data_IF_803208740978
#
_entry.id   IF_803208740978
#
_cell.length_a   1.000
_cell.length_b   1.000
_cell.length_c   1.000
_cell.angle_alpha   90.00
_cell.angle_beta   90.00
_cell.angle_gamma   90.00
#
_symmetry.space_group_name_H-M   'P 1'
#
loop_
_entity.id
_entity.type
_entity.pdbx_description
1 polymer ?
#
# COMPACT_ATOMS: atom_id res chain seq x y z
N UNK A 1 -9.15 45.40 26.37
CA UNK A 1 -8.07 44.15 26.68
C UNK A 1 -8.67 42.59 26.58
N UNK A 2 -8.72 42.56 25.11
CA UNK A 2 -8.78 41.47 24.79
C UNK A 2 -8.43 40.35 23.76
N UNK A 3 -7.22 40.95 23.30
CA UNK A 3 -6.05 40.10 22.41
C UNK A 3 -5.23 39.47 22.32
N UNK A 4 -4.98 39.16 24.33
CA UNK A 4 -3.90 38.81 24.83
C UNK A 4 -3.99 37.54 24.70
N UNK A 5 -5.46 36.94 25.00
CA UNK A 5 -5.60 35.19 25.44
C UNK A 5 -5.31 34.39 24.24
N UNK A 6 -5.90 35.73 23.13
CA UNK A 6 -6.05 34.76 21.62
C UNK A 6 -4.50 34.12 21.20
N UNK A 7 -3.55 35.04 21.47
CA UNK A 7 -2.10 34.60 21.21
C UNK A 7 -1.75 33.80 21.94
N UNK A 8 -1.83 33.14 23.41
CA UNK A 8 -1.25 31.95 24.32
C UNK A 8 -2.19 30.74 23.60
N UNK A 9 -3.43 30.35 23.32
CA UNK A 9 -3.71 29.72 22.93
C UNK A 9 -3.44 29.37 21.27
N UNK A 10 -2.80 30.21 20.72
CA UNK A 10 -2.13 29.44 19.39
C UNK A 10 -0.50 28.78 19.23
N UNK A 11 -0.27 29.31 20.44
CA UNK A 11 0.95 28.90 21.03
C UNK A 11 1.08 27.24 21.30
N UNK A 12 0.18 27.34 22.34
CA UNK A 12 0.36 25.70 22.54
C UNK A 12 -0.48 24.41 21.76
N UNK A 13 -1.22 24.57 21.18
CA UNK A 13 -1.30 23.82 19.94
C UNK A 13 0.05 23.23 18.28
N UNK A 14 0.95 24.67 18.47
CA UNK A 14 1.84 24.21 17.51
C UNK A 14 3.05 23.25 18.33
N UNK A 15 2.81 22.97 19.74
CA UNK A 15 3.67 22.24 20.30
C UNK A 15 3.47 20.94 20.52
N UNK A 16 2.49 20.50 19.96
CA UNK A 16 2.05 18.97 19.94
C UNK A 16 1.43 18.54 18.72
N UNK A 17 2.02 19.11 17.57
CA UNK A 17 1.69 18.36 15.96
C UNK A 17 2.61 16.83 16.01
N UNK A 18 1.46 15.99 16.30
CA UNK A 18 2.10 14.82 15.84
C UNK A 18 1.85 14.19 14.30
N UNK A 19 2.80 14.34 13.56
CA UNK A 19 3.09 13.59 12.06
C UNK A 19 2.27 12.02 12.76
N UNK A 20 1.96 11.56 12.06
CA UNK A 20 1.83 9.86 11.46
C UNK A 20 2.39 9.50 10.37
N UNK A 21 3.48 8.95 10.68
CA UNK A 21 3.25 8.57 9.10
C UNK A 21 3.76 6.58 9.45
N UNK A 22 2.86 6.04 9.06
CA UNK A 22 2.54 4.66 9.44
C UNK A 22 2.18 4.18 10.68
N UNK A 23 2.51 3.16 11.31
CA UNK A 23 2.68 3.07 13.03
C UNK A 23 3.30 4.07 13.69
N UNK A 24 3.68 4.68 13.72
CA UNK A 24 4.93 5.64 14.69
C UNK A 24 4.10 7.33 14.63
N UNK A 25 4.27 7.32 15.84
CA UNK A 25 3.72 8.95 16.19
C UNK A 25 5.12 9.83 16.62
N UNK A 26 5.43 10.66 16.40
CA UNK A 26 6.47 11.42 16.82
C UNK A 26 5.99 12.68 17.58
N UNK A 27 7.18 13.08 18.41
CA UNK A 27 6.62 14.15 19.15
C UNK A 27 7.82 15.39 18.46
N UNK A 28 7.49 16.26 17.88
CA UNK A 28 8.28 17.20 17.30
C UNK A 28 8.59 18.58 18.40
N UNK A 29 9.44 18.12 19.69
CA UNK A 29 9.83 19.08 20.37
C UNK A 29 11.07 19.75 20.52
N UNK A 30 12.38 18.89 19.96
CA UNK A 30 13.38 19.75 19.83
C UNK A 30 14.28 19.58 18.28
N UNK A 31 15.05 20.23 17.43
CA UNK A 31 15.97 19.91 16.67
C UNK A 31 16.68 19.35 16.95
N UNK A 32 16.94 18.45 17.36
CA UNK A 32 18.04 17.71 17.12
C UNK A 32 17.34 16.79 16.09
N UNK A 33 17.65 16.72 14.87
CA UNK A 33 17.06 16.29 13.76
C UNK A 33 17.63 15.06 13.37
N UNK A 34 16.83 13.43 14.18
CA UNK A 34 18.04 12.42 13.58
C UNK A 34 17.82 12.34 12.08
N UNK A 35 19.50 12.91 12.03
CA UNK A 35 19.54 13.13 10.42
C UNK A 35 19.66 11.85 9.15
N UNK A 36 19.03 10.74 9.82
CA UNK A 36 19.65 8.98 9.79
C UNK A 36 18.35 8.42 10.03
N UNK A 37 17.03 8.38 9.58
CA UNK A 37 15.57 7.88 10.19
C UNK A 37 15.73 6.85 9.30
N UNK A 38 15.77 5.42 10.11
CA UNK A 38 15.63 4.43 8.99
C UNK A 38 16.73 3.40 8.98
N UNK A 39 17.78 3.76 9.66
CA UNK A 39 19.39 3.01 9.30
C UNK A 39 19.25 1.91 10.87
N UNK A 40 18.87 2.73 11.60
CA UNK A 40 19.01 2.03 12.98
C UNK A 40 17.89 2.21 14.01
N UNK A 41 17.09 1.24 14.84
CA UNK A 41 15.80 1.65 15.66
C UNK A 41 16.28 2.47 16.59
N UNK A 42 15.58 3.51 16.77
CA UNK A 42 16.18 4.19 17.91
C UNK A 42 16.59 3.47 19.25
N UNK A 43 15.48 2.67 20.03
CA UNK A 43 15.69 2.05 21.04
C UNK A 43 17.22 1.53 20.94
N UNK A 44 17.76 0.79 20.22
CA UNK A 44 18.74 0.21 20.06
C UNK A 44 19.71 1.08 19.66
N UNK A 45 19.19 2.18 19.26
CA UNK A 45 20.77 3.41 19.36
C UNK A 45 20.66 4.11 20.77
N UNK A 46 19.73 4.33 21.47
CA UNK A 46 19.60 4.46 22.74
C UNK A 46 19.94 3.82 23.89
N UNK A 47 20.14 2.77 23.19
CA UNK A 47 20.96 1.76 24.28
C UNK A 47 22.30 1.31 24.44
N UNK A 48 22.41 1.29 22.96
CA UNK A 48 24.27 1.65 22.46
C UNK A 48 24.84 2.54 23.01
N UNK A 49 23.98 3.94 22.97
CA UNK A 49 24.51 5.23 23.17
C UNK A 49 25.09 5.43 24.66
N UNK A 50 23.93 4.50 25.84
CA UNK A 50 24.61 4.09 27.40
C UNK A 50 25.70 3.16 27.62
N UNK A 51 26.39 3.10 26.65
CA UNK A 51 27.74 2.37 26.39
C UNK A 51 28.76 2.54 25.63
N UNK A 52 28.07 4.32 26.27
CA UNK A 52 29.87 4.71 25.89
C UNK A 52 30.53 4.79 24.74
N UNK A 53 32.04 4.92 24.76
CA UNK A 53 32.65 4.64 23.42
C UNK A 53 32.13 3.46 22.38
N UNK A 54 32.04 2.33 23.09
CA UNK A 54 31.85 0.92 22.39
C UNK A 54 30.60 1.24 21.71
N UNK A 55 29.77 1.81 22.38
CA UNK A 55 28.52 1.83 21.70
C UNK A 55 28.41 3.02 20.70
N UNK A 56 29.20 3.84 20.77
CA UNK A 56 29.47 4.79 19.63
C UNK A 56 30.15 3.88 18.07
N UNK A 57 30.72 2.96 18.14
CA UNK A 57 31.45 1.84 17.35
C UNK A 57 30.43 1.18 16.90
N UNK A 58 29.91 0.35 17.78
CA UNK A 58 28.93 -1.00 17.45
C UNK A 58 27.51 0.06 16.82
N UNK A 59 27.21 1.50 16.91
CA UNK A 59 26.21 2.19 15.97
C UNK A 59 27.17 2.65 14.81
N UNK A 60 27.89 3.21 14.71
CA UNK A 60 28.73 3.42 13.24
C UNK A 60 28.73 1.91 12.33
N UNK A 61 29.00 0.61 13.07
CA UNK A 61 29.05 -0.36 12.03
C UNK A 61 27.52 -0.89 11.86
N UNK A 62 26.79 -0.83 12.55
CA UNK A 62 25.58 -1.33 12.09
C UNK A 62 24.82 -0.29 11.31
N UNK A 63 25.09 0.90 11.37
CA UNK A 63 24.46 1.97 10.08
C UNK A 63 25.46 1.65 8.89
N UNK A 64 26.72 1.50 8.96
CA UNK A 64 27.13 1.05 7.59
C UNK A 64 26.58 -0.52 6.90
N UNK A 65 26.44 -1.32 7.73
CA UNK A 65 25.82 -2.91 7.59
C UNK A 65 24.18 -3.05 7.62
N UNK A 66 23.56 -1.56 7.36
CA UNK A 66 22.00 -1.62 7.27
C UNK A 66 21.18 -2.00 6.06
N UNK A 67 20.66 -2.91 5.98
CA UNK A 67 20.20 -3.36 4.79
C UNK A 67 18.94 -2.25 4.35
N UNK A 68 18.85 -1.27 5.35
CA UNK A 68 17.76 -0.14 4.54
C UNK A 68 18.47 1.00 3.55
N UNK A 69 19.72 0.82 3.75
CA UNK A 69 20.51 1.69 2.93
C UNK A 69 20.22 0.99 1.52
N UNK A 70 20.25 1.61 0.33
CA UNK A 70 20.19 1.09 -0.96
C UNK A 70 21.46 0.83 -1.50
N UNK A 71 22.43 0.30 -0.82
CA UNK A 71 23.90 0.28 -1.11
C UNK A 71 24.73 -0.11 0.01
N UNK A 72 26.29 -0.37 0.13
CA UNK A 72 27.12 -0.49 0.53
C UNK A 72 28.13 0.59 0.55
N UNK A 73 28.83 0.59 1.91
CA UNK A 73 30.43 0.95 1.83
C UNK A 73 31.41 0.66 1.55
N UNK A 74 32.32 0.79 0.58
CA UNK A 74 33.38 0.12 0.33
C UNK A 74 34.30 0.45 1.14
N UNK A 75 35.57 -0.23 1.14
CA UNK A 75 36.55 -0.11 1.98
C UNK A 75 37.46 1.26 2.33
N UNK A 76 37.39 1.75 1.04
CA UNK A 76 37.63 3.05 1.45
C UNK A 76 36.49 4.02 1.29
N UNK A 77 35.91 3.89 2.53
CA UNK A 77 34.34 5.12 2.57
C UNK A 77 33.44 5.29 1.41
N UNK A 78 34.18 5.09 0.36
CA UNK A 78 33.00 5.85 -0.57
C UNK A 78 31.67 5.00 -0.55
N UNK A 79 30.85 5.22 -0.83
CA UNK A 79 29.38 4.59 -0.78
C UNK A 79 29.10 4.07 -2.51
N UNK A 80 28.64 3.05 -2.57
CA UNK A 80 28.80 2.22 -3.83
C UNK A 80 27.01 2.29 -3.88
N UNK A 81 26.36 3.09 -4.44
CA UNK A 81 24.58 2.94 -4.53
C UNK A 81 24.28 1.09 -5.15
N UNK A 82 23.17 0.37 -4.87
CA UNK A 82 23.09 -1.33 -5.61
C UNK A 82 22.11 -0.89 -5.80
N UNK A 83 21.48 -0.58 -7.12
CA UNK A 83 20.22 -0.73 -7.97
C UNK A 83 19.20 -1.96 -7.84
N UNK A 84 19.65 -3.13 -7.11
CA UNK A 84 19.24 -4.11 -7.30
C UNK A 84 18.47 -3.99 -5.62
N UNK A 85 18.92 -3.34 -4.72
CA UNK A 85 18.54 -3.09 -3.28
C UNK A 85 17.43 -2.19 -2.68
N UNK A 86 17.12 -1.07 -4.64
CA UNK A 86 15.92 -0.34 -4.30
C UNK A 86 14.45 -1.30 -4.27
N UNK A 87 13.23 -0.94 -3.77
CA UNK A 87 12.32 -1.47 -4.01
C UNK A 87 11.74 -1.15 -5.88
N UNK A 88 11.71 -1.87 -6.35
CA UNK A 88 10.94 -1.30 -7.42
C UNK A 88 9.29 -1.78 -6.79
N UNK A 89 8.72 -0.59 -7.52
CA UNK A 89 7.22 -0.30 -7.35
C UNK A 89 6.51 -1.14 -8.89
N UNK A 90 5.98 -1.64 -8.87
CA UNK A 90 5.41 -2.28 -10.46
C UNK A 90 4.12 -2.16 -10.07
N UNK A 91 3.81 -0.56 -11.30
CA UNK A 91 3.14 0.23 -11.31
C UNK A 91 2.16 0.28 -12.61
N UNK A 92 0.88 -0.55 -12.54
CA UNK A 92 0.92 -0.79 -13.90
C UNK A 92 0.18 0.36 -14.67
N UNK A 93 0.21 0.04 -16.18
CA UNK A 93 -0.80 1.59 -16.87
C UNK A 93 -1.93 1.80 -16.58
N UNK A 94 -2.39 3.13 -16.35
CA UNK A 94 -4.07 3.49 -16.08
C UNK A 94 -4.56 4.23 -17.47
N UNK A 95 -3.62 4.29 -18.24
CA UNK A 95 -4.89 4.33 -19.69
C UNK A 95 -5.42 3.48 -19.82
N UNK A 96 -6.98 4.82 -20.01
CA UNK A 96 -8.27 3.51 -20.37
C UNK A 96 -8.98 2.96 -18.98
N UNK A 97 -8.35 3.53 -17.98
CA UNK A 97 -8.43 2.83 -16.14
C UNK A 97 -9.53 3.78 -16.25
N UNK A 98 -11.28 3.40 -16.48
CA UNK A 98 -12.41 4.21 -16.18
C UNK A 98 -12.73 4.35 -14.36
N UNK A 99 -12.13 3.28 -13.73
CA UNK A 99 -12.42 2.97 -11.80
C UNK A 99 -12.26 4.33 -11.34
N UNK A 100 -13.05 4.97 -10.58
CA UNK A 100 -12.73 6.34 -9.65
C UNK A 100 -12.13 5.44 -8.28
N UNK A 101 -11.24 6.30 -7.47
CA UNK A 101 -11.28 5.96 -5.82
C UNK A 101 -12.97 6.45 -5.17
N UNK A 102 -13.49 6.50 -5.69
CA UNK A 102 -15.12 7.08 -4.97
C UNK A 102 -16.31 6.53 -6.14
N UNK A 103 -17.08 5.91 -5.26
CA UNK A 103 -18.55 5.81 -6.42
C UNK A 103 -19.05 6.81 -5.47
N UNK A 104 -20.43 7.07 -7.36
CA UNK A 104 -21.34 8.14 -6.91
C UNK A 104 -22.26 7.62 -5.35
N UNK A 105 -23.13 9.15 -4.69
CA UNK A 105 -24.23 8.51 -3.64
C UNK A 105 -25.36 7.94 -4.14
N UNK A 106 -25.63 8.05 -5.41
CA UNK A 106 -26.32 7.36 -6.30
C UNK A 106 -26.63 6.35 -6.71
N UNK A 107 -25.37 5.26 -6.53
CA UNK A 107 -25.39 4.10 -7.15
C UNK A 107 -26.17 3.63 -6.01
N UNK A 108 -27.15 2.39 -6.66
CA UNK A 108 -28.09 1.80 -5.02
C UNK A 108 -26.50 0.77 -4.18
N UNK A 109 -27.33 0.29 -2.95
CA UNK A 109 -26.90 -0.34 -2.10
C UNK A 109 -26.76 -1.87 -2.78
N UNK A 110 -25.51 -2.36 -2.72
CA UNK A 110 -26.13 -4.18 -3.63
C UNK A 110 -26.63 -5.01 -2.23
N UNK A 111 -27.21 -5.52 -2.51
CA UNK A 111 -28.11 -6.87 -1.62
C UNK A 111 -26.64 -7.66 -0.81
N UNK A 112 -27.47 -8.10 0.05
CA UNK A 112 -26.54 -9.27 0.53
C UNK A 112 -25.98 -10.28 -0.03
N UNK A 113 -27.35 -10.86 -0.45
CA UNK A 113 -27.09 -12.16 -1.84
C UNK A 113 -25.82 -11.96 -2.95
N UNK A 114 -26.15 -10.82 -3.57
CA UNK A 114 -24.99 -10.47 -4.46
C UNK A 114 -24.00 -10.17 -3.73
N UNK A 115 -23.55 -9.44 -3.12
CA UNK A 115 -22.11 -9.61 -2.09
C UNK A 115 -21.86 -11.06 -2.66
N UNK A 116 -22.66 -11.91 -2.02
CA UNK A 116 -22.06 -13.38 -1.57
C UNK A 116 -21.70 -13.74 -3.01
N UNK A 117 -22.15 -13.96 -3.97
CA UNK A 117 -21.88 -14.17 -5.66
C UNK A 117 -20.62 -13.24 -5.59
N UNK A 118 -20.56 -12.14 -5.86
CA UNK A 118 -19.44 -11.56 -6.41
C UNK A 118 -17.93 -11.70 -5.48
N UNK A 119 -18.16 -12.27 -4.43
CA UNK A 119 -16.97 -12.95 -3.46
C UNK A 119 -16.62 -14.48 -3.55
N UNK A 120 -18.11 -15.31 -3.95
CA UNK A 120 -17.43 -16.44 -5.00
C UNK A 120 -17.01 -16.36 -5.94
N UNK A 121 -17.10 -15.48 -6.85
CA UNK A 121 -16.60 -15.21 -8.49
C UNK A 121 -15.31 -14.54 -7.98
N UNK A 122 -15.13 -13.83 -7.04
CA UNK A 122 -13.42 -14.03 -6.85
C UNK A 122 -12.68 -14.26 -6.28
N UNK A 123 -13.06 -15.37 -5.65
CA UNK A 123 -12.37 -16.43 -5.19
C UNK A 123 -11.29 -17.25 -5.83
N UNK A 124 -10.04 -16.58 -6.27
CA UNK A 124 -9.20 -16.73 -6.69
C UNK A 124 -8.60 -18.14 -6.82
N UNK A 125 -8.94 -18.87 -5.15
CA UNK A 125 -9.06 -20.56 -4.17
C UNK A 125 -9.16 -21.37 -5.18
N UNK A 126 -10.40 -20.87 -6.52
CA UNK A 126 -10.91 -22.32 -6.96
C UNK A 126 -10.40 -22.21 -8.08
N UNK A 127 -9.84 -23.28 -9.34
CA UNK A 127 -9.10 -23.60 -10.10
C UNK A 127 -10.43 -23.14 -11.21
N UNK A 128 -11.61 -23.23 -11.02
CA UNK A 128 -12.55 -22.93 -11.99
C UNK A 128 -12.44 -21.34 -12.43
N UNK A 129 -12.75 -20.87 -11.24
CA UNK A 129 -12.36 -18.81 -11.31
C UNK A 129 -10.93 -18.76 -11.96
N UNK A 130 -10.30 -19.81 -12.22
CA UNK A 130 -8.47 -19.07 -12.58
C UNK A 130 -8.78 -18.87 -14.42
N UNK A 131 -9.56 -19.90 -15.01
CA UNK A 131 -9.86 -20.35 -16.27
C UNK A 131 -10.79 -19.31 -16.95
N UNK A 132 -10.93 -17.81 -17.20
CA UNK A 132 -11.61 -17.17 -17.53
C UNK A 132 -12.13 -17.36 -19.48
N UNK A 133 -11.23 -17.93 -20.07
CA UNK A 133 -11.17 -18.38 -21.67
C UNK A 133 -11.87 -19.36 -21.76
N UNK A 134 -12.37 -20.20 -20.92
CA UNK A 134 -13.12 -21.83 -21.26
C UNK A 134 -14.94 -21.12 -21.30
N UNK A 135 -15.21 -20.09 -20.43
CA UNK A 135 -16.51 -19.70 -20.47
C UNK A 135 -17.03 -19.02 -21.28
N UNK A 136 -16.23 -18.68 -22.50
CA UNK A 136 -17.01 -17.70 -23.31
C UNK A 136 -17.16 -18.40 -24.71
N UNK A 137 -16.88 -19.74 -24.82
CA UNK A 137 -16.81 -20.81 -25.42
C UNK A 137 -18.45 -21.69 -25.72
N UNK A 138 -18.79 -21.58 -24.27
CA UNK A 138 -20.09 -22.12 -23.71
C UNK A 138 -21.49 -21.34 -23.80
N UNK A 139 -21.66 -19.86 -24.42
CA UNK A 139 -22.50 -19.34 -24.80
C UNK A 139 -22.85 -19.19 -25.96
N UNK A 140 -21.92 -19.36 -26.82
CA UNK A 140 -22.18 -19.05 -28.27
C UNK A 140 -22.98 -20.13 -29.27
N UNK A 141 -23.18 -21.44 -28.48
CA UNK A 141 -23.96 -22.35 -28.76
C UNK A 141 -25.53 -21.55 -29.36
N UNK A 142 -25.93 -21.20 -30.31
CA UNK A 142 -26.78 -20.97 -30.63
C UNK A 142 -28.35 -22.28 -30.42
N UNK A 143 -28.55 -22.88 -29.84
CA UNK A 143 -30.37 -23.73 -29.59
C UNK A 143 -30.49 -23.84 -30.95
N UNK A 144 -30.56 -24.47 -31.33
CA UNK A 144 -31.12 -25.55 -33.12
C UNK A 144 -32.81 -25.03 -32.85
N UNK A 145 -33.44 -24.62 -33.55
CA UNK A 145 -34.41 -24.41 -33.20
C UNK A 145 -35.52 -25.12 -34.17
N UNK A 146 -35.72 -26.11 -33.66
CA UNK A 146 -36.45 -27.27 -34.27
C UNK A 146 -37.67 -26.79 -35.20
N UNK A 147 -38.00 -26.46 -36.36
CA UNK A 147 -39.04 -26.32 -37.12
C UNK A 147 -39.86 -27.73 -37.07
N UNK A 148 -40.39 -27.65 -36.03
CA UNK A 148 -41.68 -28.95 -36.23
C UNK A 148 -42.64 -27.90 -37.74
N UNK A 149 -42.38 -29.49 -38.83
CA UNK A 149 -43.35 -28.99 -40.22
C UNK A 149 -44.82 -29.49 -39.57
N UNK A 150 -45.43 -28.73 -39.78
CA UNK A 150 -46.99 -28.56 -39.82
C UNK A 150 -47.28 -29.19 -41.36
N UNK A 151 -47.46 -30.21 -41.12
CA UNK A 151 -48.08 -30.51 -42.91
C UNK A 151 -49.13 -30.33 -42.98
N UNK A 152 -49.67 -29.90 -44.09
CA UNK A 152 -51.33 -29.23 -44.89
C UNK A 152 -51.76 -30.32 -44.67
N UNK A 153 -52.82 -30.26 -44.51
CA UNK A 153 -53.85 -30.93 -44.64
C UNK A 153 -55.11 -30.42 -45.82
N UNK A 154 -55.02 -30.65 -46.94
CA UNK A 154 -55.73 -30.43 -47.86
C UNK A 154 -56.70 -31.39 -48.28
N UNK A 155 -58.13 -31.59 -47.75
CA UNK A 155 -59.07 -31.99 -48.40
C UNK A 155 -60.15 -32.54 -48.09
#
# INVERSE_FOLDING_TARGET
MENIFMQFARKQGQNSFRKRLGVYSYRMKHSQYHKKPGLIDLRTKEELKKQGVQGRYKIYRMERDSDRLFGQFSARSKFLFDSQRVPFLDIPDLTDFDLKPYVSVHTPRIEKEDIIKIIKLNDFTNPVNFNRYTQIDSLEAPKKVEKKAESSAQN
#
